data_IF_163130893625
#
_entry.id   IF_163130893625
#
_cell.length_a   1.000
_cell.length_b   1.000
_cell.length_c   1.000
_cell.angle_alpha   90.00
_cell.angle_beta   90.00
_cell.angle_gamma   90.00
#
_symmetry.space_group_name_H-M   'P 1'
#
loop_
_entity.id
_entity.type
_entity.pdbx_description
1 polymer ?
#
# COMPACT_ATOMS: atom_id res chain seq x y z
N UNK A 1 6.44 5.50 8.52
CA UNK A 1 7.45 6.30 7.19
C UNK A 1 6.67 5.46 6.14
N UNK A 2 6.18 5.94 5.48
CA UNK A 2 5.22 5.22 4.38
C UNK A 2 6.52 5.53 2.62
N UNK A 3 6.95 4.80 2.59
CA UNK A 3 7.90 4.28 1.54
C UNK A 3 9.45 6.09 1.69
N UNK A 4 9.57 5.84 2.70
CA UNK A 4 10.49 6.69 2.85
C UNK A 4 10.03 7.97 3.44
N UNK A 5 8.49 8.13 3.06
CA UNK A 5 8.14 9.49 3.75
C UNK A 5 7.89 9.34 5.29
N UNK A 6 8.45 10.54 6.19
CA UNK A 6 8.24 10.78 7.20
C UNK A 6 6.97 11.23 7.30
N UNK A 7 5.81 10.74 7.53
CA UNK A 7 4.55 11.57 8.09
C UNK A 7 3.81 11.71 9.64
N UNK A 8 3.48 12.73 9.96
CA UNK A 8 3.70 12.60 11.88
C UNK A 8 2.23 13.25 11.42
N UNK A 9 1.64 12.33 11.59
CA UNK A 9 0.11 12.17 11.71
C UNK A 9 -0.11 11.82 13.22
N UNK A 10 -0.84 12.04 14.23
CA UNK A 10 -1.53 11.98 15.36
C UNK A 10 -2.36 10.79 15.24
N UNK A 11 -2.24 9.62 14.77
CA UNK A 11 -3.03 8.39 15.23
C UNK A 11 -3.77 8.32 17.01
N UNK A 12 -2.73 8.65 17.64
CA UNK A 12 -2.93 7.92 19.05
C UNK A 12 -4.52 8.52 19.38
N UNK A 13 -5.23 9.17 19.26
CA UNK A 13 -6.64 9.73 19.44
C UNK A 13 -7.48 9.11 17.99
N UNK A 14 -7.29 8.55 17.49
CA UNK A 14 -8.40 8.20 16.36
C UNK A 14 -8.85 7.01 17.31
N UNK A 15 -10.10 7.21 16.87
CA UNK A 15 -10.97 6.00 17.33
C UNK A 15 -12.05 5.61 16.06
N UNK A 16 -12.36 4.50 15.99
CA UNK A 16 -13.07 3.65 15.50
C UNK A 16 -14.56 3.18 15.90
N UNK A 17 -15.75 4.21 15.95
CA UNK A 17 -17.18 3.85 16.53
C UNK A 17 -17.55 2.53 15.93
N UNK A 18 -17.21 1.12 16.32
CA UNK A 18 -17.57 0.04 15.55
C UNK A 18 -19.37 -0.21 15.87
N UNK A 19 -19.99 0.15 16.73
CA UNK A 19 -21.22 -0.10 16.49
C UNK A 19 -22.16 0.77 15.08
N UNK A 20 -21.14 1.81 14.70
CA UNK A 20 -21.83 2.17 13.59
C UNK A 20 -21.97 1.17 12.18
N UNK A 21 -23.19 0.66 11.99
CA UNK A 21 -23.63 0.05 11.14
C UNK A 21 -23.85 0.63 9.51
N UNK A 22 -23.64 1.49 9.65
CA UNK A 22 -24.04 2.82 8.43
C UNK A 22 -23.17 2.00 6.89
N UNK A 23 -23.86 2.09 5.93
CA UNK A 23 -22.81 1.77 4.78
C UNK A 23 -22.36 3.02 4.22
N UNK A 24 -20.63 2.75 4.05
CA UNK A 24 -19.80 3.72 3.83
C UNK A 24 -19.21 4.31 4.75
N UNK A 25 -20.17 3.97 5.94
CA UNK A 25 -19.11 4.54 7.09
C UNK A 25 -17.81 4.31 7.66
N UNK A 26 -16.95 5.69 7.71
CA UNK A 26 -15.25 4.97 7.99
C UNK A 26 -15.12 6.14 9.63
N UNK A 27 -14.49 6.05 10.39
CA UNK A 27 -13.83 6.45 11.07
C UNK A 27 -13.01 7.92 10.84
N UNK A 28 -12.72 8.24 9.48
CA UNK A 28 -12.45 9.14 8.69
C UNK A 28 -13.02 10.47 8.42
N UNK A 29 -14.81 9.92 8.83
CA UNK A 29 -15.66 11.01 8.41
C UNK A 29 -15.80 11.26 9.83
N UNK A 30 -15.49 10.52 10.95
CA UNK A 30 -15.90 11.24 12.28
C UNK A 30 -15.43 12.50 12.89
N UNK A 31 -15.98 13.55 12.54
CA UNK A 31 -15.29 14.44 13.53
C UNK A 31 -14.39 14.93 15.15
N UNK A 32 -14.84 13.57 15.54
CA UNK A 32 -13.83 13.39 16.88
C UNK A 32 -12.15 13.27 16.58
N UNK A 33 -12.08 12.48 15.11
CA UNK A 33 -10.71 11.89 14.52
C UNK A 33 -10.52 13.03 13.98
N UNK A 34 -10.63 14.44 14.10
CA UNK A 34 -9.79 15.50 13.21
C UNK A 34 -8.81 15.56 12.23
N UNK A 35 -9.45 14.38 11.23
CA UNK A 35 -8.73 14.02 10.24
C UNK A 35 -9.29 14.97 8.67
N UNK A 36 -10.39 15.69 8.80
CA UNK A 36 -10.85 16.65 7.39
C UNK A 36 -9.49 17.22 7.20
N UNK A 37 -8.36 17.90 8.15
CA UNK A 37 -7.63 18.94 7.76
C UNK A 37 -6.75 17.63 7.41
N UNK A 38 -6.04 16.60 7.85
CA UNK A 38 -5.59 16.08 7.12
C UNK A 38 -4.62 15.91 6.40
N UNK A 39 -5.53 16.25 5.36
CA UNK A 39 -5.17 16.73 3.97
C UNK A 39 -4.19 17.47 3.31
N UNK A 40 -4.38 18.50 4.34
CA UNK A 40 -3.42 19.64 4.10
C UNK A 40 -1.93 19.89 4.22
N UNK A 41 -2.00 18.87 5.78
CA UNK A 41 -0.88 18.81 6.07
C UNK A 41 -0.06 17.43 5.58
N UNK A 42 -0.82 16.43 5.04
CA UNK A 42 0.28 15.55 4.51
C UNK A 42 1.08 16.42 3.16
N UNK A 43 0.01 16.84 2.22
CA UNK A 43 0.57 18.21 1.09
C UNK A 43 1.63 18.86 1.06
N UNK A 44 1.36 19.90 2.79
CA UNK A 44 2.84 20.79 3.08
C UNK A 44 3.57 19.63 3.62
N UNK A 45 3.68 18.18 3.96
CA UNK A 45 5.21 17.29 4.22
C UNK A 45 5.51 16.58 2.70
N UNK A 46 4.74 16.74 1.88
CA UNK A 46 4.96 15.89 0.63
C UNK A 46 5.75 17.59 -0.42
N UNK A 47 5.27 18.60 -0.07
CA UNK A 47 5.89 19.52 -0.77
C UNK A 47 7.40 19.95 -0.15
N UNK A 48 7.63 19.03 1.28
CA UNK A 48 8.87 19.77 1.84
C UNK A 48 9.77 18.50 1.56
N UNK A 49 9.01 17.65 1.02
CA UNK A 49 9.66 15.83 1.07
C UNK A 49 10.42 15.59 -0.23
N UNK A 50 10.92 14.62 -0.36
CA UNK A 50 11.35 13.83 -1.95
C UNK A 50 11.13 12.34 -1.67
N UNK A 51 11.26 11.71 -2.68
CA UNK A 51 10.85 10.60 -2.85
C UNK A 51 12.55 10.24 -3.53
N UNK A 52 13.13 9.03 -3.49
CA UNK A 52 14.50 8.67 -3.81
C UNK A 52 15.55 9.47 -4.25
N UNK A 53 15.42 10.61 -3.49
CA UNK A 53 16.09 11.85 -3.86
C UNK A 53 15.46 12.67 -4.72
N UNK A 54 14.44 12.83 -5.22
CA UNK A 54 13.85 13.24 -6.16
C UNK A 54 12.71 14.51 -5.66
N UNK A 55 12.59 15.94 -5.80
CA UNK A 55 11.44 16.32 -4.91
C UNK A 55 10.17 16.12 -5.68
N UNK A 56 9.03 16.24 -4.69
CA UNK A 56 7.64 15.79 -5.50
C UNK A 56 7.26 17.65 -5.78
N UNK A 57 7.95 18.79 -5.65
CA UNK A 57 8.02 20.01 -6.28
C UNK A 57 9.52 20.33 -6.53
N UNK A 58 9.68 21.15 -7.23
CA UNK A 58 10.33 22.09 -8.08
C UNK A 58 9.59 23.51 -8.33
N UNK A 59 10.12 24.56 -7.28
CA UNK A 59 9.72 26.03 -7.22
C UNK A 59 7.94 25.57 -7.04
N UNK A 60 7.62 25.98 -7.93
CA UNK A 60 5.63 25.78 -7.92
C UNK A 60 5.32 24.74 -8.63
N UNK A 61 6.10 23.98 -9.26
CA UNK A 61 5.48 23.10 -10.43
C UNK A 61 5.58 21.14 -9.63
N UNK A 62 4.44 20.61 -9.88
CA UNK A 62 4.44 19.10 -9.36
C UNK A 62 5.71 18.49 -9.96
N UNK A 63 6.40 17.58 -9.92
CA UNK A 63 6.87 16.56 -10.52
C UNK A 63 6.68 15.63 -10.75
N UNK A 64 5.85 15.17 -12.01
CA UNK A 64 4.69 14.72 -12.81
C UNK A 64 4.93 13.03 -12.48
N UNK A 65 6.47 13.03 -12.57
CA UNK A 65 7.31 11.36 -13.27
C UNK A 65 7.73 11.05 -11.18
N UNK A 66 8.27 11.74 -10.17
CA UNK A 66 8.21 11.84 -8.83
C UNK A 66 6.50 11.11 -8.65
N UNK A 67 5.92 11.75 -8.65
CA UNK A 67 5.01 11.48 -8.11
C UNK A 67 4.26 9.91 -8.37
N UNK A 68 4.12 10.09 -10.01
CA UNK A 68 3.89 8.30 -10.54
C UNK A 68 5.02 7.52 -10.12
N UNK A 69 6.34 7.84 -10.04
CA UNK A 69 6.90 7.01 -9.31
C UNK A 69 6.85 6.32 -7.86
N UNK A 70 6.23 7.29 -7.04
CA UNK A 70 5.98 7.04 -5.70
C UNK A 70 4.62 6.39 -5.73
N UNK A 71 3.65 6.53 -6.25
CA UNK A 71 2.50 5.97 -6.22
C UNK A 71 2.25 4.50 -7.03
N UNK A 72 2.93 4.04 -7.54
CA UNK A 72 3.87 2.79 -8.59
C UNK A 72 4.05 1.95 -7.32
N UNK A 73 5.23 2.13 -6.25
CA UNK A 73 5.89 1.89 -5.69
C UNK A 73 4.95 1.48 -4.08
N UNK A 74 3.88 2.29 -4.41
CA UNK A 74 2.88 2.19 -2.97
C UNK A 74 2.00 0.78 -3.58
N UNK A 75 1.54 0.59 -4.92
CA UNK A 75 1.02 -0.15 -5.45
C UNK A 75 1.69 -1.70 -5.42
N UNK A 76 3.09 -1.65 -5.85
CA UNK A 76 3.99 -2.57 -5.58
C UNK A 76 4.07 -3.64 -4.08
N UNK A 77 3.99 -2.41 -2.99
CA UNK A 77 4.37 -2.44 -1.45
C UNK A 77 2.57 -3.05 -0.99
N UNK A 78 1.11 -2.72 -1.75
CA UNK A 78 0.18 -3.00 -1.53
C UNK A 78 0.18 -4.83 -1.96
N UNK A 79 0.98 -4.95 -3.41
CA UNK A 79 0.64 -6.44 -3.98
C UNK A 79 1.51 -7.32 -2.91
N UNK A 80 2.88 -6.94 -2.36
CA UNK A 80 3.74 -7.39 -1.23
C UNK A 80 3.07 -7.70 -0.22
N UNK A 81 2.33 -6.80 0.71
CA UNK A 81 1.50 -6.98 1.79
C UNK A 81 0.69 -7.91 1.11
N UNK A 82 -0.36 -7.87 0.30
CA UNK A 82 -1.30 -8.70 -0.20
C UNK A 82 -0.54 -10.50 0.35
N UNK A 83 0.43 -10.35 -0.73
CA UNK A 83 0.50 -12.08 -1.17
C UNK A 83 1.83 -12.25 0.38
N UNK A 84 2.54 -11.11 1.37
CA UNK A 84 2.97 -11.62 2.22
C UNK A 84 1.46 -12.07 3.58
N UNK A 85 0.94 -11.48 3.66
CA UNK A 85 -0.41 -11.81 4.25
C UNK A 85 -1.04 -13.30 4.33
N UNK A 86 -1.36 -13.42 2.98
CA UNK A 86 -1.59 -15.08 2.78
C UNK A 86 -0.24 -16.13 2.87
N UNK A 87 0.85 -15.90 2.85
CA UNK A 87 2.11 -16.68 3.55
C UNK A 87 2.70 -17.07 4.64
N UNK A 88 2.18 -15.60 5.24
CA UNK A 88 2.70 -15.86 7.11
C UNK A 88 1.50 -16.33 7.80
N UNK A 89 0.37 -16.27 7.22
CA UNK A 89 -1.18 -17.44 7.68
C UNK A 89 -0.68 -18.66 8.40
N UNK A 90 0.58 -19.32 7.90
CA UNK A 90 0.92 -20.51 8.57
C UNK A 90 0.63 -20.51 9.47
N UNK A 91 -1.07 -21.31 10.27
CA UNK A 91 -1.31 -22.64 10.98
C UNK A 91 -0.62 -23.65 9.97
N UNK A 92 0.24 -24.50 10.21
CA UNK A 92 0.07 -25.72 9.75
C UNK A 92 -1.45 -26.39 9.87
N UNK A 93 -1.95 -26.89 8.32
CA UNK A 93 -2.82 -27.45 8.87
C UNK A 93 -2.55 -28.74 9.02
N UNK A 94 -3.50 -29.23 10.67
CA UNK A 94 -3.32 -30.60 11.54
C UNK A 94 -3.56 -31.10 10.40
N UNK A 95 -2.25 -32.42 9.94
CA UNK A 95 -2.95 -33.97 9.74
C UNK A 95 -2.79 -33.58 7.86
N UNK A 96 -2.10 -34.46 7.42
CA UNK A 96 -1.88 -35.39 6.59
C UNK A 96 -3.13 -35.95 5.65
N UNK A 97 -3.21 -36.06 3.99
CA UNK A 97 -1.77 -36.10 3.10
C UNK A 97 -2.77 -36.10 1.87
N UNK A 98 -1.75 -36.11 0.57
CA UNK A 98 -1.13 -36.34 -0.60
C UNK A 98 -1.81 -36.02 -2.03
N UNK A 99 -1.62 -35.44 -3.43
CA UNK A 99 -0.58 -34.92 -3.60
C UNK A 99 -1.34 -34.16 -5.30
N UNK A 100 -0.36 -33.90 -5.69
CA UNK A 100 0.02 -33.69 -7.03
C UNK A 100 0.23 -32.35 -7.75
N UNK A 101 1.52 -31.74 -7.73
CA UNK A 101 1.83 -31.01 -8.78
C UNK A 101 2.24 -31.67 -9.82
N UNK A 102 1.12 -30.40 -10.64
CA UNK A 102 1.01 -30.65 -12.07
C UNK A 102 1.76 -29.19 -12.65
N UNK A 103 2.84 -28.76 -12.26
CA UNK A 103 3.70 -27.84 -13.42
C UNK A 103 3.64 -28.39 -14.82
N UNK A 104 2.70 -27.91 -15.70
CA UNK A 104 3.15 -28.33 -17.03
C UNK A 104 2.16 -27.82 -17.94
N UNK A 105 2.12 -26.07 -18.41
CA UNK A 105 1.08 -25.76 -19.56
C UNK A 105 0.70 -24.31 -19.66
N UNK A 106 0.84 -23.65 -20.67
CA UNK A 106 2.28 -23.89 -21.70
C UNK A 106 2.49 -22.50 -21.86
N UNK A 107 4.16 -22.70 -21.99
CA UNK A 107 4.45 -21.42 -23.17
C UNK A 107 5.14 -22.19 -23.71
N UNK A 108 4.67 -22.05 -25.68
CA UNK A 108 5.59 -23.17 -26.56
C UNK A 108 6.19 -22.16 -27.20
N UNK A 109 7.61 -21.96 -26.80
CA UNK A 109 8.35 -21.31 -27.28
C UNK A 109 9.86 -21.30 -27.09
N UNK A 110 10.20 -22.68 -27.18
CA UNK A 110 11.76 -22.92 -27.26
C UNK A 110 12.24 -24.15 -28.22
N UNK A 111 11.89 -24.60 -29.57
CA UNK A 111 12.97 -24.15 -30.46
C UNK A 111 14.21 -25.03 -31.33
N UNK A 112 13.99 -25.85 -32.04
CA UNK A 112 14.67 -26.92 -32.73
C UNK A 112 16.05 -26.83 -32.36
N UNK A 113 16.30 -28.66 -32.29
CA UNK A 113 17.41 -28.81 -32.62
C UNK A 113 17.48 -30.32 -33.05
N UNK A 114 17.59 -30.42 -34.19
CA UNK A 114 18.08 -31.46 -35.08
C UNK A 114 17.42 -33.04 -34.58
#
# INVERSE_FOLDING_TARGET
MMLGLEVDIKTDKIQDDLTCRKAGWSFIQDPKNKLADTWEQLADTLRSSSFRGKPFIKGTDWQVDTCIAYLNAGIDLSKLTFAASHLSGGLPGRGTEIPYATTLSAYPLFRQAK
#
